data_IF_395728871321
#
_entry.id   IF_395728871321
#
_cell.length_a   1.000
_cell.length_b   1.000
_cell.length_c   1.000
_cell.angle_alpha   90.00
_cell.angle_beta   90.00
_cell.angle_gamma   90.00
#
_symmetry.space_group_name_H-M   'P 1'
#
loop_
_entity.id
_entity.type
_entity.pdbx_description
1 polymer ?
#
# COMPACT_ATOMS: atom_id res chain seq x y z
N UNK A 1 -69.64 -31.21 -49.65
CA UNK A 1 -68.25 -30.35 -49.59
C UNK A 1 -67.89 -30.48 -47.85
N UNK A 2 -66.85 -31.36 -47.87
CA UNK A 2 -65.95 -31.78 -46.66
C UNK A 2 -65.19 -30.48 -46.55
N UNK A 3 -65.00 -29.80 -45.00
CA UNK A 3 -63.61 -28.69 -44.71
C UNK A 3 -62.99 -29.77 -43.83
N UNK A 4 -61.84 -29.53 -44.34
CA UNK A 4 -60.62 -30.18 -43.34
C UNK A 4 -60.77 -29.35 -42.38
N UNK A 5 -60.27 -29.86 -41.13
CA UNK A 5 -59.44 -28.92 -39.96
C UNK A 5 -58.54 -28.41 -40.41
N UNK A 6 -57.83 -26.96 -39.33
CA UNK A 6 -56.40 -26.55 -39.76
C UNK A 6 -56.09 -27.49 -38.51
N UNK A 7 -54.61 -28.15 -38.49
CA UNK A 7 -53.42 -28.51 -37.73
C UNK A 7 -52.70 -27.43 -37.51
N UNK A 8 -52.94 -26.93 -36.14
CA UNK A 8 -51.76 -26.44 -35.81
C UNK A 8 -50.74 -26.75 -35.40
N UNK A 9 -49.74 -26.86 -36.23
CA UNK A 9 -47.97 -27.30 -35.90
C UNK A 9 -47.92 -25.95 -34.89
N UNK A 10 -47.43 -26.76 -33.49
CA UNK A 10 -47.06 -26.62 -32.18
C UNK A 10 -45.07 -26.67 -32.58
N UNK A 11 -44.69 -24.76 -32.60
CA UNK A 11 -43.68 -24.78 -32.64
C UNK A 11 -43.20 -25.97 -31.21
N UNK A 12 -41.92 -26.23 -31.23
CA UNK A 12 -41.27 -27.15 -30.30
C UNK A 12 -40.34 -25.90 -29.40
N UNK A 13 -40.99 -25.48 -28.00
CA UNK A 13 -40.20 -24.86 -27.59
C UNK A 13 -38.78 -25.07 -27.08
N UNK A 14 -37.69 -24.29 -27.27
CA UNK A 14 -36.75 -24.55 -27.49
C UNK A 14 -36.27 -24.21 -25.37
N UNK A 15 -35.80 -25.57 -24.91
CA UNK A 15 -35.77 -25.82 -23.66
C UNK A 15 -34.17 -25.60 -23.29
N UNK A 16 -33.81 -24.20 -23.68
CA UNK A 16 -32.54 -23.83 -23.47
C UNK A 16 -32.11 -23.82 -21.70
N UNK A 17 -32.01 -25.14 -21.37
CA UNK A 17 -31.65 -25.51 -19.93
C UNK A 17 -29.86 -25.16 -20.33
N UNK A 18 -29.56 -23.91 -19.78
CA UNK A 18 -28.20 -23.94 -19.32
C UNK A 18 -27.28 -24.63 -18.05
N UNK A 19 -26.69 -25.75 -18.66
CA UNK A 19 -25.94 -26.52 -18.26
C UNK A 19 -25.55 -26.17 -16.67
N UNK A 20 -25.50 -26.18 -15.95
CA UNK A 20 -25.05 -25.68 -15.04
C UNK A 20 -23.58 -25.92 -14.99
N UNK A 21 -22.51 -24.45 -14.81
CA UNK A 21 -21.41 -24.77 -14.84
C UNK A 21 -20.90 -25.16 -13.86
N UNK A 22 -19.51 -26.51 -14.32
CA UNK A 22 -19.10 -27.09 -13.14
C UNK A 22 -18.56 -26.02 -12.50
N UNK A 23 -18.70 -26.34 -11.08
CA UNK A 23 -17.87 -25.99 -9.96
C UNK A 23 -16.15 -26.26 -9.99
N UNK A 24 -15.45 -25.32 -10.33
CA UNK A 24 -14.54 -25.33 -10.25
C UNK A 24 -13.68 -26.23 -8.59
N UNK A 25 -13.73 -27.71 -9.19
CA UNK A 25 -12.88 -28.46 -7.85
C UNK A 25 -11.44 -27.68 -8.00
N UNK A 26 -11.29 -26.77 -7.28
CA UNK A 26 -9.78 -26.30 -7.05
C UNK A 26 -9.27 -27.23 -5.44
N UNK A 27 -7.94 -26.67 -4.84
CA UNK A 27 -7.32 -26.87 -3.91
C UNK A 27 -8.10 -26.33 -2.77
N UNK A 28 -8.66 -26.71 -1.75
CA UNK A 28 -9.13 -25.67 -0.59
C UNK A 28 -7.95 -24.51 -0.86
N UNK A 29 -8.69 -23.65 -0.23
CA UNK A 29 -7.97 -22.35 0.59
C UNK A 29 -7.36 -22.82 1.31
N UNK A 30 -5.88 -22.12 1.10
CA UNK A 30 -5.37 -22.03 2.95
C UNK A 30 -5.83 -20.93 3.76
N UNK A 31 -6.59 -21.15 4.98
CA UNK A 31 -7.20 -20.35 5.91
C UNK A 31 -5.81 -19.05 6.59
N UNK A 32 -5.24 -18.67 6.44
CA UNK A 32 -3.84 -17.80 7.41
C UNK A 32 -4.20 -17.32 8.79
N UNK A 33 -3.64 -17.59 9.79
CA UNK A 33 -4.20 -17.25 11.18
C UNK A 33 -4.02 -16.04 11.46
N UNK A 34 -5.54 -15.52 11.39
CA UNK A 34 -5.48 -13.86 12.12
C UNK A 34 -4.71 -13.78 12.54
N UNK A 35 -4.77 -14.28 14.13
CA UNK A 35 -4.00 -13.89 14.88
C UNK A 35 -2.66 -13.63 15.38
N UNK A 36 -1.92 -14.07 14.47
CA UNK A 36 -0.61 -13.84 13.95
C UNK A 36 -0.19 -12.26 13.21
N UNK A 37 -1.18 -12.02 12.11
CA UNK A 37 -0.91 -11.25 11.93
C UNK A 37 -1.11 -10.02 12.44
N UNK A 38 -1.46 -9.54 13.26
CA UNK A 38 -1.35 -7.98 13.66
C UNK A 38 0.57 -8.18 13.70
N UNK A 39 1.20 -8.69 14.67
CA UNK A 39 2.36 -9.05 15.41
C UNK A 39 3.17 -9.19 14.09
N UNK A 40 3.42 -10.01 12.63
CA UNK A 40 3.97 -9.89 11.48
C UNK A 40 3.83 -8.39 10.99
N UNK A 41 2.76 -7.81 11.20
CA UNK A 41 2.66 -6.33 10.61
C UNK A 41 3.37 -5.60 12.15
N UNK A 42 3.68 -5.54 13.08
CA UNK A 42 4.19 -5.29 14.13
C UNK A 42 5.83 -5.18 13.70
N UNK A 43 6.42 -6.78 13.43
CA UNK A 43 7.69 -6.64 12.97
C UNK A 43 7.95 -6.23 11.78
N UNK A 44 7.09 -6.26 10.62
CA UNK A 44 6.82 -5.65 9.20
C UNK A 44 7.76 -6.27 8.40
N UNK A 45 7.24 -7.89 8.70
CA UNK A 45 7.81 -9.30 7.72
C UNK A 45 7.51 -8.77 6.82
N UNK A 46 8.40 -9.63 5.59
CA UNK A 46 8.30 -9.52 4.30
C UNK A 46 7.36 -10.87 4.45
N UNK A 47 7.09 -10.91 2.86
CA UNK A 47 6.30 -12.29 2.75
C UNK A 47 6.57 -13.54 2.54
N UNK A 48 8.10 -13.49 2.63
CA UNK A 48 9.13 -14.49 2.63
C UNK A 48 9.22 -14.87 4.16
N UNK A 49 9.73 -14.14 4.95
CA UNK A 49 9.52 -14.80 6.47
C UNK A 49 8.09 -14.93 7.17
N UNK A 50 7.03 -14.46 6.29
CA UNK A 50 6.06 -14.96 6.89
C UNK A 50 5.47 -16.59 6.40
N UNK A 51 5.85 -16.47 4.57
CA UNK A 51 5.78 -17.73 4.43
C UNK A 51 6.57 -18.76 4.92
N UNK A 52 7.91 -18.79 5.67
CA UNK A 52 8.85 -19.47 5.81
C UNK A 52 8.42 -19.91 7.78
N UNK A 53 7.82 -18.54 8.35
CA UNK A 53 6.84 -19.42 9.85
C UNK A 53 5.68 -19.94 9.74
N UNK A 54 4.87 -19.31 8.59
CA UNK A 54 3.72 -20.56 8.65
C UNK A 54 4.00 -21.52 7.78
N UNK A 55 4.84 -21.77 7.13
CA UNK A 55 5.11 -23.50 6.23
C UNK A 55 4.31 -23.77 5.03
N UNK A 56 4.23 -22.40 4.43
CA UNK A 56 3.66 -22.26 3.56
C UNK A 56 4.52 -21.48 1.84
N UNK A 57 3.57 -21.44 0.84
CA UNK A 57 4.55 -20.55 -0.08
C UNK A 57 4.19 -19.47 -0.37
N UNK A 58 5.24 -18.57 -0.22
CA UNK A 58 5.49 -17.64 -1.07
C UNK A 58 4.01 -16.75 -1.83
N UNK A 59 3.60 -17.53 -2.61
CA UNK A 59 2.52 -17.15 -3.69
C UNK A 59 1.47 -17.45 -2.97
N UNK A 60 1.21 -18.80 -1.99
CA UNK A 60 -0.12 -18.35 -1.20
C UNK A 60 0.05 -17.23 -0.27
N UNK A 61 0.79 -16.66 0.75
CA UNK A 61 0.69 -15.63 1.17
C UNK A 61 0.48 -14.36 0.16
N UNK A 62 1.34 -14.11 -0.98
CA UNK A 62 0.83 -12.79 -1.55
C UNK A 62 -0.40 -12.62 -2.31
N UNK A 63 -0.86 -14.42 -2.53
CA UNK A 63 -2.43 -14.31 -3.28
C UNK A 63 -3.16 -13.71 -2.47
N UNK A 64 -3.07 -13.82 -1.12
CA UNK A 64 -4.07 -13.59 -0.29
C UNK A 64 -4.28 -11.65 0.11
N UNK A 65 -2.40 -11.21 -0.18
CA UNK A 65 -2.94 -9.57 0.05
C UNK A 65 -3.34 -9.35 -1.02
N UNK A 66 -3.62 -9.78 -2.38
CA UNK A 66 -3.76 -9.42 -4.10
C UNK A 66 -5.41 -9.62 -3.86
N UNK A 67 -5.97 -10.96 -3.52
CA UNK A 67 -7.45 -11.33 -3.60
C UNK A 67 -8.37 -11.06 -2.04
N UNK A 68 -7.62 -10.66 -1.37
CA UNK A 68 -7.82 -10.31 -0.08
C UNK A 68 -7.91 -9.08 1.00
N UNK A 69 -8.28 -8.19 -0.29
CA UNK A 69 -8.01 -7.03 0.21
C UNK A 69 -8.70 -6.67 1.48
N UNK A 70 -10.02 -7.06 1.81
CA UNK A 70 -10.71 -7.28 2.57
C UNK A 70 -10.50 -8.14 3.54
N UNK A 71 -9.50 -9.09 3.72
CA UNK A 71 -9.78 -10.42 4.46
C UNK A 71 -9.22 -9.49 6.17
N UNK A 72 -9.36 -10.33 7.03
CA UNK A 72 -9.14 -10.36 8.27
C UNK A 72 -7.60 -10.16 9.26
N UNK A 73 -7.14 -10.94 7.97
CA UNK A 73 -5.68 -11.20 8.41
C UNK A 73 -4.80 -9.93 7.48
N UNK A 74 -5.21 -9.26 6.22
CA UNK A 74 -4.35 -8.29 5.52
C UNK A 74 -4.75 -7.22 6.99
N UNK A 75 -6.55 -7.07 6.99
CA UNK A 75 -6.58 -5.79 7.83
C UNK A 75 -5.59 -5.79 9.28
N UNK A 76 -5.46 -7.03 9.70
CA UNK A 76 -4.78 -6.59 11.41
C UNK A 76 -3.13 -6.51 10.95
N UNK A 77 -2.76 -7.60 9.74
CA UNK A 77 -1.84 -6.78 9.68
C UNK A 77 -0.62 -5.59 9.29
N UNK A 78 -2.32 -5.16 8.20
CA UNK A 78 -1.94 -3.52 8.31
C UNK A 78 -1.66 -2.74 8.91
N UNK A 79 -2.89 -3.04 10.38
CA UNK A 79 -3.01 -2.32 11.40
C UNK A 79 -1.38 -2.57 12.38
N UNK A 80 -1.59 -3.80 12.49
CA UNK A 80 -0.06 -4.18 13.23
C UNK A 80 1.34 -3.16 12.79
N UNK A 81 1.59 -2.57 11.44
CA UNK A 81 2.62 -2.29 10.79
C UNK A 81 2.13 -0.52 10.88
N UNK A 82 1.24 -0.03 10.79
CA UNK A 82 0.80 1.36 10.85
C UNK A 82 1.01 1.35 12.66
N UNK A 83 0.64 0.73 13.61
CA UNK A 83 1.12 0.84 14.86
C UNK A 83 2.67 0.88 14.82
N UNK A 84 3.18 0.11 14.73
CA UNK A 84 4.67 0.70 14.48
C UNK A 84 5.26 1.40 14.39
N UNK A 85 4.80 1.83 12.96
CA UNK A 85 5.23 3.57 12.19
C UNK A 85 4.94 4.79 12.71
N UNK A 86 3.30 4.74 14.12
CA UNK A 86 3.39 5.31 14.74
C UNK A 86 3.99 5.64 15.64
N UNK A 87 4.83 4.75 16.08
CA UNK A 87 5.34 4.15 17.36
C UNK A 87 6.61 5.26 17.39
N UNK A 88 7.56 4.21 15.89
CA UNK A 88 8.68 5.20 15.69
C UNK A 88 8.29 6.57 15.42
N UNK A 89 7.74 7.17 14.28
CA UNK A 89 7.36 8.60 14.34
C UNK A 89 7.15 9.41 15.60
N UNK A 90 6.73 9.05 16.42
CA UNK A 90 6.40 9.34 17.64
C UNK A 90 7.58 9.72 18.33
N UNK A 91 8.44 8.42 18.65
CA UNK A 91 9.85 8.50 19.00
C UNK A 91 11.10 9.45 18.12
N UNK A 92 10.30 9.44 17.13
CA UNK A 92 11.61 10.34 16.25
C UNK A 92 10.96 11.77 16.59
N UNK A 93 9.86 12.07 16.49
CA UNK A 93 9.58 13.51 17.23
C UNK A 93 9.76 14.03 19.10
N UNK A 94 9.67 12.84 19.59
CA UNK A 94 10.37 13.00 20.89
C UNK A 94 11.31 13.31 20.90
N UNK A 95 12.29 12.79 20.35
CA UNK A 95 13.71 13.01 20.18
C UNK A 95 14.43 14.14 19.54
N UNK A 96 13.87 14.63 18.50
CA UNK A 96 13.77 15.73 17.81
C UNK A 96 13.27 17.09 18.84
N UNK A 97 12.47 17.00 19.52
CA UNK A 97 11.96 17.85 20.23
C UNK A 97 12.74 18.11 21.54
N UNK A 98 13.20 16.86 22.20
CA UNK A 98 13.89 16.95 23.90
C UNK A 98 15.12 17.03 23.42
N UNK A 99 15.73 16.53 22.71
CA UNK A 99 17.48 16.37 22.72
C UNK A 99 18.16 17.50 21.85
N UNK A 100 17.02 18.11 21.07
CA UNK A 100 17.89 19.54 20.28
C UNK A 100 18.89 19.10 19.93
N UNK A 101 18.98 18.40 19.05
CA UNK A 101 19.97 17.41 17.84
C UNK A 101 19.63 18.50 17.06
N UNK A 102 20.38 19.22 16.10
CA UNK A 102 19.88 19.09 14.90
C UNK A 102 19.75 18.88 13.63
N UNK A 103 20.56 17.57 13.72
CA UNK A 103 20.15 16.44 12.50
C UNK A 103 18.94 15.89 12.60
N UNK A 104 17.99 15.61 13.90
CA UNK A 104 17.16 14.70 14.38
C UNK A 104 15.94 15.78 13.54
N UNK A 105 16.01 17.22 13.92
CA UNK A 105 15.38 17.93 13.48
C UNK A 105 15.09 18.35 12.20
N UNK A 106 16.41 18.29 11.67
CA UNK A 106 16.40 18.55 9.96
C UNK A 106 15.56 17.08 9.87
N UNK A 107 16.03 15.89 9.58
CA UNK A 107 15.08 14.81 9.39
C UNK A 107 13.49 14.57 9.99
N UNK A 108 13.48 15.27 10.61
CA UNK A 108 11.83 15.67 11.02
C UNK A 108 10.97 16.80 10.18
N UNK A 109 12.08 17.76 9.86
CA UNK A 109 11.16 18.64 9.34
C UNK A 109 11.52 18.40 8.47
N UNK A 110 12.21 17.54 7.72
CA UNK A 110 12.27 17.41 5.92
C UNK A 110 10.98 15.94 5.93
N UNK A 111 10.90 15.50 6.62
CA UNK A 111 9.83 13.94 6.72
C UNK A 111 8.43 14.12 6.90
N UNK A 112 8.64 15.22 7.85
CA UNK A 112 7.11 15.48 8.46
C UNK A 112 6.74 16.71 7.91
N UNK A 113 7.14 17.82 7.98
CA UNK A 113 6.67 19.51 7.82
C UNK A 113 7.11 19.44 6.21
N UNK A 114 7.54 19.06 5.29
CA UNK A 114 7.63 18.81 3.84
C UNK A 114 9.04 19.79 3.55
N UNK A 115 9.40 20.34 4.56
CA UNK A 115 10.47 21.45 3.94
C UNK A 115 11.83 20.78 3.17
N UNK A 116 12.05 21.33 2.35
CA UNK A 116 13.14 20.68 1.42
C UNK A 116 14.32 21.95 1.35
N UNK A 117 15.33 21.64 1.74
CA UNK A 117 16.67 22.17 1.18
C UNK A 117 16.81 22.19 -0.12
N UNK A 118 16.47 23.43 -0.63
CA UNK A 118 17.20 23.79 -1.91
C UNK A 118 18.66 23.73 -2.07
N UNK A 119 19.73 22.55 -2.22
CA UNK A 119 20.87 22.39 -2.41
C UNK A 119 21.04 23.15 -3.77
N UNK A 120 21.32 24.36 -4.52
CA UNK A 120 21.70 24.01 -5.80
C UNK A 120 23.74 24.30 -5.63
N UNK A 121 24.40 23.26 -6.48
CA UNK A 121 25.88 23.09 -6.77
C UNK A 121 26.09 23.49 -8.01
N UNK A 122 26.59 24.79 -8.26
CA UNK A 122 26.88 25.28 -8.56
C UNK A 122 28.51 24.21 -9.21
N UNK A 123 28.73 24.61 -10.97
CA UNK A 123 29.73 23.17 -11.11
C UNK A 123 31.19 24.03 -11.03
N UNK A 124 31.23 25.09 -10.31
CA UNK A 124 32.62 25.93 -10.09
C UNK A 124 32.86 25.77 -8.42
N UNK A 125 32.35 24.77 -7.73
CA UNK A 125 32.24 24.43 -6.54
C UNK A 125 31.77 25.53 -5.33
N UNK A 126 31.21 26.50 -5.51
CA UNK A 126 30.66 26.83 -4.47
C UNK A 126 29.14 26.52 -4.07
N UNK A 127 29.28 26.42 -3.25
CA UNK A 127 27.79 25.55 -2.77
C UNK A 127 27.10 26.85 -2.40
N UNK A 128 25.81 27.38 -3.22
CA UNK A 128 25.17 28.46 -2.49
C UNK A 128 24.06 27.96 -1.83
N UNK A 129 23.41 28.16 -0.46
CA UNK A 129 22.02 27.31 0.15
C UNK A 129 21.33 28.75 0.28
N UNK A 130 20.56 28.20 -0.90
CA UNK A 130 19.01 29.31 -0.58
C UNK A 130 18.09 28.55 0.63
N UNK A 131 17.66 29.21 1.31
CA UNK A 131 16.30 29.26 2.48
C UNK A 131 15.62 30.00 2.08
N UNK A 132 14.53 28.71 1.11
CA UNK A 132 13.03 29.71 1.00
C UNK A 132 11.95 29.64 1.62
N UNK A 133 11.64 30.38 2.67
CA UNK A 133 10.60 30.59 3.21
C UNK A 133 9.72 31.38 2.39
N UNK A 134 8.26 30.25 2.64
CA UNK A 134 7.14 30.89 2.20
C UNK A 134 6.99 31.47 0.54
N UNK A 135 7.67 30.64 -0.47
CA UNK A 135 7.11 31.18 -2.03
C UNK A 135 8.43 32.70 -2.18
N UNK A 136 8.92 33.13 -1.47
CA UNK A 136 9.37 34.02 -1.89
C UNK A 136 10.95 33.49 -2.44
N UNK A 137 11.62 34.15 -3.13
CA UNK A 137 13.27 33.78 -3.44
C UNK A 137 13.93 35.83 -3.33
N UNK A 138 14.25 35.45 -1.89
CA UNK A 138 15.50 36.62 -1.40
C UNK A 138 16.75 36.69 -2.44
N UNK A 139 16.74 37.14 -3.35
CA UNK A 139 17.58 37.69 -3.99
C UNK A 139 18.95 38.29 -3.36
N UNK A 140 20.03 37.59 -2.97
CA UNK A 140 20.91 38.66 -2.87
C UNK A 140 21.43 39.93 -3.25
N UNK A 141 22.45 40.68 -2.49
CA UNK A 141 22.15 41.96 -3.23
C UNK A 141 23.70 41.99 -4.37
N UNK A 142 23.80 42.81 -4.75
CA UNK A 142 24.68 42.84 -6.49
C UNK A 142 26.19 43.15 -5.26
N UNK A 143 26.24 43.45 -3.85
CA UNK A 143 27.02 44.45 -3.53
C UNK A 143 28.72 43.24 -3.22
N UNK A 144 27.90 42.03 -3.05
CA UNK A 144 29.08 41.02 -2.22
C UNK A 144 30.08 40.36 -3.19
N UNK A 145 30.42 40.89 -4.83
CA UNK A 145 31.34 40.88 -5.68
C UNK A 145 32.35 41.44 -5.56
N UNK A 146 33.42 41.20 -4.74
CA UNK A 146 34.75 42.09 -4.31
C UNK A 146 36.21 41.32 -4.03
#
# INVERSE_FOLDING_TARGET
>A
MKTKPNRKVQKPSSRNGSLPKPKKVGRPKIELPVEMAHGFGQLGLTFDDMADILGISRRTVAREFSEGETSDFVTEYRRGRANTNRSIRMKILQRAIKEDKDNVLLFAAKNYCGMKEAAEVDHQGQITVSVTMAGEVIKQPKWMHN
#
